data_IF_338148691121
#
_entry.id   IF_338148691121
#
_cell.length_a   1.000
_cell.length_b   1.000
_cell.length_c   1.000
_cell.angle_alpha   90.00
_cell.angle_beta   90.00
_cell.angle_gamma   90.00
#
_symmetry.space_group_name_H-M   'P 1'
#
loop_
_entity.id
_entity.type
_entity.pdbx_description
1 polymer ?
#
# COMPACT_ATOMS: atom_id res chain seq x y z
N UNK A 1 3.83 15.47 8.86
CA UNK A 1 5.42 15.46 9.06
C UNK A 1 5.93 14.65 7.45
N UNK A 2 6.31 15.66 6.46
CA UNK A 2 6.34 15.11 4.88
C UNK A 2 7.56 14.55 4.15
N UNK A 3 7.51 13.35 3.84
CA UNK A 3 8.30 12.82 2.79
C UNK A 3 7.56 12.40 1.63
N UNK A 4 7.59 13.29 0.46
CA UNK A 4 7.17 12.70 -0.66
C UNK A 4 8.30 13.22 -1.35
N UNK A 5 9.03 12.98 -2.40
CA UNK A 5 10.24 13.76 -3.27
C UNK A 5 9.71 15.35 -3.35
N UNK A 6 10.41 15.89 -3.74
CA UNK A 6 10.47 16.97 -3.71
C UNK A 6 10.72 17.50 -4.63
N UNK A 7 9.75 16.94 -6.28
CA UNK A 7 9.28 17.89 -7.11
C UNK A 7 8.43 19.32 -6.72
N UNK A 8 8.56 20.37 -7.41
CA UNK A 8 7.27 21.05 -6.73
C UNK A 8 6.42 21.09 -7.49
N UNK A 9 5.53 20.10 -6.90
CA UNK A 9 3.82 19.84 -7.10
C UNK A 9 3.27 21.23 -7.28
N UNK A 10 3.06 21.84 -8.87
CA UNK A 10 2.01 22.92 -8.60
C UNK A 10 1.09 23.12 -7.79
N UNK A 11 0.59 24.21 -7.39
CA UNK A 11 -0.12 24.56 -6.16
C UNK A 11 -1.56 24.34 -6.22
N UNK A 12 -1.98 23.34 -7.19
CA UNK A 12 -3.43 22.88 -7.32
C UNK A 12 -3.97 21.88 -7.06
N UNK A 13 -2.84 20.65 -6.78
CA UNK A 13 -3.14 19.52 -7.10
C UNK A 13 -3.13 18.82 -5.13
N UNK A 14 -4.22 18.82 -4.78
CA UNK A 14 -4.48 18.26 -3.25
C UNK A 14 -4.63 16.65 -4.05
N UNK A 15 -3.28 16.08 -3.78
CA UNK A 15 -2.54 14.30 -3.85
C UNK A 15 -3.63 13.64 -2.25
N UNK A 16 -4.03 13.40 -2.04
CA UNK A 16 -4.85 12.63 -1.38
C UNK A 16 -4.56 10.80 -2.08
N UNK A 17 -3.59 11.01 -1.87
CA UNK A 17 -3.30 9.35 -2.18
C UNK A 17 -3.53 8.36 -0.98
N UNK A 18 -4.73 7.51 -1.50
CA UNK A 18 -5.61 6.77 -0.80
C UNK A 18 -4.59 5.87 -0.84
N UNK A 19 -3.54 5.66 0.29
CA UNK A 19 -2.73 3.89 -0.12
C UNK A 19 -4.15 2.95 0.77
N UNK A 20 -4.91 2.25 -0.03
CA UNK A 20 -5.56 1.11 0.64
C UNK A 20 -4.67 -0.08 1.20
N UNK A 21 -4.14 0.40 2.46
CA UNK A 21 -3.17 -1.01 3.00
C UNK A 21 -4.08 -1.42 3.72
N UNK A 22 -5.27 -1.77 2.76
CA UNK A 22 -6.01 -3.32 2.57
C UNK A 22 -5.06 -4.56 2.59
N UNK A 23 -3.60 -4.98 3.78
CA UNK A 23 -3.06 -5.82 3.41
C UNK A 23 -4.32 -7.05 3.18
N UNK A 24 -4.74 -7.38 1.90
CA UNK A 24 -5.30 -8.54 2.01
C UNK A 24 -4.30 -9.30 1.82
N UNK A 25 -3.56 -10.36 2.48
CA UNK A 25 -3.37 -11.62 2.18
C UNK A 25 -3.96 -12.48 1.63
N UNK A 26 -3.78 -12.53 0.02
CA UNK A 26 -4.33 -13.04 -1.25
C UNK A 26 -4.65 -14.96 -0.76
N UNK A 27 -5.77 -14.92 -0.23
CA UNK A 27 -6.75 -16.23 -0.37
C UNK A 27 -7.19 -16.61 -1.69
N UNK A 28 -7.23 -15.45 -2.69
CA UNK A 28 -8.38 -15.90 -3.70
C UNK A 28 -7.06 -15.42 -5.00
N UNK A 29 -7.36 -16.07 -5.41
CA UNK A 29 -6.13 -16.18 -6.93
C UNK A 29 -6.62 -14.51 -7.50
N UNK A 30 -5.33 -14.32 -7.70
CA UNK A 30 -4.86 -12.94 -7.97
C UNK A 30 -5.88 -12.29 -9.33
N UNK A 31 -6.48 -13.34 -10.31
CA UNK A 31 -7.30 -12.53 -11.65
C UNK A 31 -8.83 -12.31 -10.88
N UNK A 32 -9.02 -12.52 -10.32
CA UNK A 32 -10.87 -12.44 -9.73
C UNK A 32 -10.51 -10.96 -9.54
N UNK A 33 -9.63 -10.89 -8.37
CA UNK A 33 -9.33 -9.43 -7.75
C UNK A 33 -8.75 -8.42 -8.84
N UNK A 34 -8.17 -8.82 -9.51
CA UNK A 34 -7.59 -7.92 -11.02
C UNK A 34 -8.88 -7.59 -11.71
N UNK A 35 -9.61 -8.44 -12.44
CA UNK A 35 -10.77 -7.90 -13.02
C UNK A 35 -11.85 -7.08 -12.36
N UNK A 36 -11.78 -7.33 -11.35
CA UNK A 36 -12.65 -6.15 -10.67
C UNK A 36 -12.03 -5.18 -10.23
N UNK A 37 -10.49 -4.81 -9.90
CA UNK A 37 -10.46 -3.34 -10.29
C UNK A 37 -10.27 -2.76 -11.56
N UNK A 38 -9.73 -3.94 -12.52
CA UNK A 38 -9.92 -3.32 -13.86
C UNK A 38 -11.35 -2.91 -14.48
N UNK A 39 -12.18 -3.39 -13.67
CA UNK A 39 -13.92 -2.81 -13.94
C UNK A 39 -13.82 -1.59 -13.89
N UNK A 40 -13.51 -1.04 -12.47
CA UNK A 40 -12.97 0.20 -11.82
C UNK A 40 -12.15 1.30 -12.28
N UNK A 41 -11.52 0.96 -13.83
CA UNK A 41 -10.33 1.91 -14.17
C UNK A 41 -8.92 1.38 -13.78
N UNK A 42 -9.05 0.65 -12.60
CA UNK A 42 -7.45 0.00 -12.21
C UNK A 42 -6.77 -0.37 -13.04
N UNK A 43 -5.24 0.07 -13.58
CA UNK A 43 -3.77 -1.12 -14.15
C UNK A 43 -3.52 -1.84 -13.21
N UNK A 44 -2.87 -3.01 -13.40
CA UNK A 44 -1.97 -3.94 -13.20
C UNK A 44 -0.82 -3.41 -12.78
N UNK A 45 0.40 -2.60 -11.97
CA UNK A 45 1.50 -2.55 -11.73
C UNK A 45 2.46 -3.82 -11.70
N UNK A 46 3.89 -3.86 -11.78
CA UNK A 46 4.46 -4.72 -11.36
C UNK A 46 5.86 -3.85 -11.11
N UNK A 47 6.84 -4.87 -10.45
CA UNK A 47 8.16 -4.57 -9.96
C UNK A 47 8.63 -5.51 -9.16
N UNK A 48 9.83 -5.06 -9.37
CA UNK A 48 11.15 -5.81 -8.46
C UNK A 48 11.08 -6.67 -7.34
N UNK A 49 11.55 -7.59 -6.77
CA UNK A 49 11.22 -8.19 -5.74
C UNK A 49 12.69 -8.25 -4.65
N UNK A 50 13.75 -8.01 -5.48
CA UNK A 50 14.84 -7.47 -4.85
C UNK A 50 14.37 -5.61 -4.84
N UNK A 51 14.60 -5.28 -3.98
CA UNK A 51 14.11 -3.97 -3.73
C UNK A 51 15.01 -3.15 -3.08
N UNK A 52 15.59 -1.54 -3.45
CA UNK A 52 16.29 -0.83 -2.67
C UNK A 52 15.13 -0.37 -1.47
N UNK A 53 16.68 0.05 -0.37
CA UNK A 53 15.91 0.47 1.29
C UNK A 53 15.41 2.15 0.77
N UNK A 54 15.52 2.56 -0.03
CA UNK A 54 14.53 4.18 -0.37
C UNK A 54 12.99 3.62 -0.97
N UNK A 55 13.04 2.81 -2.00
CA UNK A 55 11.76 2.44 -2.17
C UNK A 55 10.57 1.67 -1.09
N UNK A 56 11.71 0.67 -0.36
CA UNK A 56 11.45 -0.09 0.23
C UNK A 56 10.83 0.65 1.24
N UNK A 57 10.98 1.58 1.74
CA UNK A 57 11.16 2.37 3.07
C UNK A 57 10.84 3.68 3.25
N UNK A 58 12.00 4.32 2.63
CA UNK A 58 12.16 5.79 3.33
C UNK A 58 11.30 6.50 2.29
N UNK A 59 11.04 6.27 0.87
CA UNK A 59 9.94 7.19 0.38
C UNK A 59 8.45 6.38 0.84
N UNK A 60 8.45 6.09 1.61
CA UNK A 60 7.24 5.24 2.62
C UNK A 60 7.43 5.84 4.10
N UNK A 61 8.09 6.69 4.02
CA UNK A 61 8.47 7.50 5.71
C UNK A 61 8.67 6.52 6.71
N UNK A 62 9.22 5.68 6.13
CA UNK A 62 9.73 4.81 7.30
C UNK A 62 11.25 4.81 7.74
N UNK A 63 11.68 5.93 8.57
CA UNK A 63 13.19 5.85 9.25
C UNK A 63 13.67 4.86 9.31
N UNK A 64 14.87 5.07 9.30
CA UNK A 64 16.14 4.09 9.37
C UNK A 64 16.58 3.57 10.96
N UNK A 65 15.65 4.17 12.00
CA UNK A 65 15.56 3.42 12.72
C UNK A 65 14.11 2.74 13.68
N UNK A 66 13.64 2.97 12.65
CA UNK A 66 12.03 2.04 12.95
C UNK A 66 12.16 0.18 12.71
N UNK A 67 11.57 -0.13 14.03
CA UNK A 67 11.93 -1.50 13.81
C UNK A 67 11.75 -2.76 12.43
N UNK A 68 10.56 -2.14 11.77
CA UNK A 68 10.07 -3.51 10.61
C UNK A 68 11.52 -3.39 9.46
N UNK A 69 12.58 -2.18 9.86
CA UNK A 69 14.07 -2.27 9.04
C UNK A 69 14.66 -2.96 9.71
N UNK A 70 15.16 -4.08 10.93
CA UNK A 70 15.66 -4.98 11.50
C UNK A 70 15.52 -5.95 10.91
N UNK A 71 17.02 -6.88 10.96
CA UNK A 71 17.18 -8.15 10.25
C UNK A 71 16.15 -9.34 10.70
N UNK A 72 15.91 -8.98 11.76
CA UNK A 72 14.83 -10.07 12.44
C UNK A 72 13.25 -9.58 11.94
N UNK A 73 12.88 -8.44 10.32
CA UNK A 73 11.85 -8.35 10.20
C UNK A 73 11.52 -8.26 8.93
N UNK A 74 13.15 -7.91 8.43
CA UNK A 74 13.66 -7.88 6.59
C UNK A 74 15.02 -8.60 6.32
N UNK A 75 14.90 -9.52 5.19
CA UNK A 75 16.12 -9.92 4.16
C UNK A 75 16.64 -9.30 3.48
N UNK A 76 17.87 -9.00 4.43
CA UNK A 76 18.73 -7.86 3.37
C UNK A 76 19.69 -8.71 2.89
N UNK A 77 19.98 -8.76 1.85
CA UNK A 77 21.62 -8.55 0.51
C UNK A 77 22.63 -8.23 1.17
N UNK A 78 22.59 -6.74 1.43
CA UNK A 78 23.46 -6.55 1.75
C UNK A 78 22.80 -4.87 3.11
N UNK A 79 23.77 -3.49 3.26
CA UNK A 79 22.95 -2.31 4.05
C UNK A 79 21.86 -2.04 2.59
N UNK A 80 21.98 -1.93 1.70
CA UNK A 80 20.93 -1.63 0.63
C UNK A 80 19.84 -2.20 0.22
N UNK A 81 20.52 -3.14 -0.48
CA UNK A 81 19.47 -3.93 -0.92
C UNK A 81 19.08 -5.45 -0.02
N UNK A 82 17.28 -5.46 -0.22
CA UNK A 82 16.28 -6.59 0.34
C UNK A 82 15.37 -6.93 -0.82
N UNK A 83 14.75 -7.95 -0.27
CA UNK A 83 13.46 -8.42 -0.28
C UNK A 83 12.34 -7.82 -0.19
N UNK A 84 11.75 -7.16 -0.86
CA UNK A 84 10.49 -6.64 -0.75
C UNK A 84 9.70 -6.49 0.62
N UNK A 85 9.22 -6.04 1.31
CA UNK A 85 8.14 -6.31 3.03
C UNK A 85 6.79 -6.26 2.50
N UNK A 86 6.77 -5.62 1.36
CA UNK A 86 5.26 -4.90 1.05
C UNK A 86 5.53 -4.37 -0.60
N UNK A 87 4.42 -4.34 -1.28
CA UNK A 87 4.36 -4.22 -2.95
C UNK A 87 4.36 -2.48 -3.42
N UNK A 88 4.37 -1.50 -1.89
CA UNK A 88 4.43 -0.17 -1.98
C UNK A 88 5.44 0.36 -2.58
N UNK A 89 6.12 -0.27 -2.90
CA UNK A 89 6.70 0.32 -3.63
C UNK A 89 7.23 0.35 -5.13
N UNK A 90 6.42 -0.88 -5.85
CA UNK A 90 5.97 -0.20 -7.08
C UNK A 90 5.20 0.61 -7.14
N UNK A 91 4.24 1.43 -5.90
CA UNK A 91 3.37 2.11 -5.85
C UNK A 91 4.49 3.63 -6.74
N UNK A 92 5.73 3.64 -5.35
CA UNK A 92 6.85 4.76 -5.04
C UNK A 92 6.93 4.75 -6.87
N UNK A 93 7.88 4.02 -7.20
CA UNK A 93 7.90 3.68 -8.94
C UNK A 93 7.35 4.17 -10.03
N UNK A 94 5.88 3.68 -9.82
CA UNK A 94 4.90 4.59 -10.50
C UNK A 94 4.75 5.85 -10.46
N UNK A 95 4.97 6.76 -9.18
CA UNK A 95 4.43 7.71 -9.26
C UNK A 95 5.63 8.50 -9.49
N UNK A 96 7.12 8.22 -9.45
CA UNK A 96 8.28 8.59 -10.14
C UNK A 96 8.40 8.76 -12.03
N UNK A 97 7.51 7.86 -12.45
CA UNK A 97 7.28 7.55 -13.76
C UNK A 97 6.12 8.26 -13.99
N UNK A 98 5.02 8.49 -13.54
CA UNK A 98 3.68 9.38 -14.46
C UNK A 98 3.14 9.75 -13.67
N UNK A 99 2.86 11.29 -14.06
CA UNK A 99 2.14 12.31 -12.63
C UNK A 99 0.44 11.80 -12.90
N UNK A 100 -0.36 12.30 -11.76
CA UNK A 100 -1.39 12.13 -11.60
C UNK A 100 -2.56 12.32 -13.02
N UNK A 101 -3.54 11.90 -13.53
CA UNK A 101 -4.04 10.56 -12.68
C UNK A 101 -3.55 9.24 -12.69
N UNK A 102 -3.29 8.63 -11.25
CA UNK A 102 -3.24 7.36 -11.24
C UNK A 102 -4.14 6.17 -10.52
N UNK A 103 -4.46 5.44 -11.03
CA UNK A 103 -4.91 4.22 -10.43
C UNK A 103 -4.50 2.82 -10.79
N UNK A 104 -3.87 2.36 -9.53
CA UNK A 104 -2.90 1.14 -10.00
C UNK A 104 -3.41 -0.15 -8.88
N UNK A 105 -3.49 -1.01 -9.27
CA UNK A 105 -3.25 -1.79 -8.18
C UNK A 105 -2.03 -3.21 -8.57
N UNK A 106 -1.64 -3.24 -6.85
CA UNK A 106 -0.12 -4.02 -7.63
C UNK A 106 0.48 -5.05 -6.74
N UNK A 107 -0.67 -6.17 -7.32
CA UNK A 107 -0.78 -7.61 -6.95
C UNK A 107 1.20 -7.89 -6.94
N UNK A 108 1.64 -9.04 -5.82
CA UNK A 108 2.96 -9.54 -5.23
C UNK A 108 3.25 -10.15 -4.57
N UNK A 109 4.39 -11.10 -4.96
CA UNK A 109 4.95 -11.83 -3.82
C UNK A 109 5.97 -10.96 -2.75
N UNK A 110 5.52 -11.12 -1.40
CA UNK A 110 6.31 -10.26 -0.32
C UNK A 110 6.95 -11.23 0.29
N UNK A 111 8.35 -10.61 1.15
CA UNK A 111 8.69 -11.16 2.08
C UNK A 111 9.22 -10.59 3.35
N UNK A 112 9.15 -11.43 4.74
CA UNK A 112 9.33 -11.15 6.08
C UNK A 112 10.17 -11.94 6.79
N UNK A 113 10.67 -11.48 7.56
CA UNK A 113 11.69 -12.90 7.63
C UNK A 113 11.18 -13.08 9.53
N UNK A 114 10.05 -12.67 9.65
CA UNK A 114 8.92 -12.90 11.16
C UNK A 114 8.80 -14.54 10.66
N UNK A 115 9.11 -15.45 11.17
CA UNK A 115 9.38 -17.16 10.68
C UNK A 115 8.55 -17.87 12.49
N UNK A 116 6.68 -17.82 12.23
CA UNK A 116 6.24 -18.68 13.29
C UNK A 116 6.02 -20.17 12.93
N UNK A 117 5.17 -20.70 13.35
CA UNK A 117 4.00 -21.38 13.16
C UNK A 117 2.68 -20.39 12.30
N UNK A 118 2.25 -19.05 12.26
CA UNK A 118 1.44 -18.52 11.54
C UNK A 118 1.78 -17.91 10.95
N UNK A 119 3.00 -17.45 10.13
CA UNK A 119 3.54 -16.80 9.14
C UNK A 119 4.29 -17.57 8.69
N UNK A 120 4.13 -17.40 7.20
CA UNK A 120 5.16 -17.98 6.19
C UNK A 120 6.08 -16.62 5.64
N UNK A 121 7.50 -17.28 5.27
CA UNK A 121 8.28 -15.99 5.32
C UNK A 121 7.85 -15.02 3.68
N UNK A 122 7.37 -15.89 2.97
CA UNK A 122 7.09 -15.49 1.67
C UNK A 122 5.28 -15.38 1.41
N UNK A 123 4.83 -14.06 1.26
CA UNK A 123 3.26 -14.60 0.91
C UNK A 123 3.11 -13.30 -0.27
N UNK A 124 1.86 -13.71 -0.48
CA UNK A 124 1.34 -12.61 -1.68
C UNK A 124 0.47 -11.83 -1.15
N UNK A 125 0.56 -10.20 -1.32
CA UNK A 125 0.18 -9.17 -1.24
C UNK A 125 -0.43 -8.50 -2.34
N UNK A 126 -1.50 -7.60 -2.45
CA UNK A 126 -1.91 -6.47 -2.89
C UNK A 126 -2.48 -4.94 -2.27
N UNK A 127 -1.73 -4.15 -2.83
CA UNK A 127 -2.03 -2.89 -2.59
C UNK A 127 -2.22 -2.10 -3.91
N UNK A 128 -3.35 -1.27 -3.34
CA UNK A 128 -4.23 -0.35 -4.60
C UNK A 128 -3.83 1.42 -3.93
N UNK A 129 -3.52 1.96 -5.04
CA UNK A 129 -2.99 3.74 -5.14
C UNK A 129 -4.06 4.06 -6.34
N UNK A 130 -4.91 5.16 -5.38
CA UNK A 130 -5.63 6.36 -6.20
C UNK A 130 -4.90 7.40 -6.41
N UNK A 131 -4.36 8.22 -7.16
CA UNK A 131 -3.75 9.60 -7.32
C UNK A 131 -4.42 10.31 -7.78
N UNK A 132 -5.87 11.53 -7.52
CA UNK A 132 -6.46 12.34 -8.12
C UNK A 132 -6.72 13.57 -7.71
N UNK A 133 -7.08 14.64 -8.44
CA UNK A 133 -7.35 15.96 -7.82
C UNK A 133 -8.62 16.11 -7.01
N UNK A 134 -9.27 15.12 -6.97
CA UNK A 134 -11.11 14.84 -6.78
C UNK A 134 -11.37 13.93 -5.96
N UNK A 135 -10.26 13.00 -5.74
CA UNK A 135 -10.47 12.08 -4.76
C UNK A 135 -10.78 12.55 -2.72
N UNK A 136 -11.29 11.68 -1.96
CA UNK A 136 -11.78 11.90 -0.81
C UNK A 136 -11.66 10.70 -0.28
N UNK A 137 -11.92 10.51 0.91
CA UNK A 137 -12.12 9.68 1.68
C UNK A 137 -13.22 8.75 1.61
N UNK A 138 -14.48 9.17 1.22
CA UNK A 138 -15.36 8.84 1.04
C UNK A 138 -15.42 7.69 -0.28
N UNK A 139 -14.17 8.00 -1.15
CA UNK A 139 -14.03 6.99 -2.27
C UNK A 139 -13.49 6.14 -1.66
N UNK A 140 -12.56 6.27 -1.03
CA UNK A 140 -11.45 4.90 -0.79
C UNK A 140 -13.07 4.03 0.19
N UNK A 141 -14.12 4.52 0.76
CA UNK A 141 -15.12 3.41 1.56
C UNK A 141 -15.90 3.03 0.78
N UNK A 142 -16.29 3.85 -0.32
CA UNK A 142 -17.23 3.26 -1.69
C UNK A 142 -15.84 2.47 -2.57
N UNK A 143 -15.14 2.40 -2.91
CA UNK A 143 -13.93 1.49 -3.54
C UNK A 143 -14.11 0.30 -2.73
N UNK A 144 -13.97 0.35 -1.40
CA UNK A 144 -13.63 -1.03 -0.11
C UNK A 144 -14.95 -1.73 -0.13
N UNK A 145 -15.76 -0.88 0.13
CA UNK A 145 -17.31 -1.23 -0.03
C UNK A 145 -17.79 -2.45 -1.06
N UNK A 146 -17.46 -1.65 -2.66
CA UNK A 146 -17.76 -2.65 -3.13
C UNK A 146 -16.65 -3.94 -3.47
N UNK A 147 -15.77 -3.76 -3.40
CA UNK A 147 -14.52 -4.57 -3.41
C UNK A 147 -14.93 -5.78 -2.46
N UNK A 148 -15.30 -5.48 -0.63
CA UNK A 148 -15.94 -6.76 -0.03
C UNK A 148 -17.21 -7.68 -0.57
N UNK A 149 -18.17 -6.66 -0.91
CA UNK A 149 -19.77 -6.78 -1.35
C UNK A 149 -19.18 -8.06 -2.64
N UNK A 150 -18.33 -7.70 -3.76
CA UNK A 150 -17.93 -8.53 -4.91
C UNK A 150 -16.93 -9.48 -4.18
N UNK A 151 -16.07 -9.87 -3.67
CA UNK A 151 -15.38 -10.55 -3.16
C UNK A 151 -16.18 -11.80 -2.24
N UNK A 152 -16.72 -11.49 -1.29
CA UNK A 152 -17.40 -11.96 -0.28
C UNK A 152 -18.94 -12.61 -0.69
N UNK A 153 -19.37 -12.15 -2.04
CA UNK A 153 -20.67 -12.73 -1.68
C UNK A 153 -21.89 -12.79 -1.24
N UNK A 154 -22.14 -11.73 -0.42
CA UNK A 154 -23.62 -11.82 0.52
C UNK A 154 -22.76 -11.77 1.56
N UNK A 155 -22.11 -12.94 2.31
CA UNK A 155 -21.55 -12.73 3.85
C UNK A 155 -21.18 -11.66 4.49
N UNK A 156 -20.90 -10.53 3.90
CA UNK A 156 -20.84 -9.44 4.67
C UNK A 156 -21.89 -8.30 4.97
N UNK A 157 -22.32 -8.60 5.76
CA UNK A 157 -23.37 -8.04 6.11
C UNK A 157 -23.20 -6.22 7.11
N UNK A 158 -21.74 -5.97 7.00
CA UNK A 158 -21.13 -4.80 7.30
C UNK A 158 -19.91 -4.76 7.09
N UNK A 159 -19.00 -3.15 6.59
CA UNK A 159 -17.53 -3.59 6.99
C UNK A 159 -17.77 -2.05 7.73
N UNK A 160 -16.24 -2.64 8.57
CA UNK A 160 -16.13 -1.29 9.74
C UNK A 160 -14.66 -0.39 9.06
N UNK A 161 -14.49 0.54 9.21
CA UNK A 161 -13.47 1.29 9.02
C UNK A 161 -12.78 1.84 10.82
N UNK A 162 -11.76 1.08 10.83
CA UNK A 162 -11.33 1.69 12.53
C UNK A 162 -10.02 2.36 11.89
N UNK A 163 -9.90 3.96 12.37
CA UNK A 163 -8.64 4.74 12.33
C UNK A 163 -7.55 3.41 13.47
N UNK A 164 -6.17 3.25 12.94
CA UNK A 164 -5.52 2.32 13.37
C UNK A 164 -4.67 3.52 13.66
N UNK A 165 -4.47 3.70 15.25
CA UNK A 165 -3.40 4.95 15.64
C UNK A 165 -2.52 4.08 16.88
N UNK A 166 -1.23 3.69 16.65
CA UNK A 166 -0.35 3.50 18.35
C UNK A 166 0.34 4.61 18.04
N UNK A 167 -0.33 5.62 18.95
CA UNK A 167 0.26 6.78 19.29
C UNK A 167 -0.35 7.77 20.76
N UNK A 168 -0.02 7.67 21.65
CA UNK A 168 -0.84 8.37 22.79
C UNK A 168 -1.11 9.72 22.39
N UNK A 169 -0.59 10.64 22.24
CA UNK A 169 -0.69 11.79 21.70
C UNK A 169 -0.13 12.57 20.60
N UNK A 170 -1.48 12.66 19.89
CA UNK A 170 -2.05 14.07 19.44
C UNK A 170 -3.41 13.64 18.84
N UNK A 171 -4.45 14.07 19.24
CA UNK A 171 -5.86 14.45 18.82
C UNK A 171 -6.46 15.56 20.40
N UNK A 172 -5.45 16.84 20.30
CA UNK A 172 -6.35 17.91 20.74
C UNK A 172 -5.58 19.02 20.03
N UNK A 173 -6.77 19.78 19.63
CA UNK A 173 -6.50 21.45 18.88
C UNK A 173 -6.62 21.49 17.39
N UNK A 174 -7.67 20.95 16.70
CA UNK A 174 -8.55 21.53 15.92
C UNK A 174 -9.51 21.79 16.15
N UNK A 175 -10.16 22.90 16.88
CA UNK A 175 -10.96 23.83 17.19
C UNK A 175 -10.44 25.24 16.87
#
# INVERSE_FOLDING_TARGET
>A
MRVWPQRPLTSRCRVAALKTAACIRLLAPSTRIESFFGELGFTVATGPEIEDDYHNFDALNIPGHHPARADHDTFWFDATRLLRTQTSGVQIRTMENQQPPIRIIAPGRVYRNDYDQTHTPMFHQMEGLIVDKNISFTNLKGTLHDFLNNSLKKICRSASVRPTSRSPNRLRKLT
#
